data_IF_774371332088
#
_entry.id   IF_774371332088
#
_cell.length_a   1.000
_cell.length_b   1.000
_cell.length_c   1.000
_cell.angle_alpha   90.00
_cell.angle_beta   90.00
_cell.angle_gamma   90.00
#
_symmetry.space_group_name_H-M   'P 1'
#
loop_
_entity.id
_entity.type
_entity.pdbx_description
1 polymer ?
#
# COMPACT_ATOMS: atom_id res chain seq x y z
N UNK A 1 6.65 26.43 2.06
CA UNK A 1 6.36 25.39 0.55
C UNK A 1 5.41 24.83 0.70
N UNK A 2 4.12 24.72 -0.13
CA UNK A 2 3.25 23.60 0.34
C UNK A 2 3.40 22.18 0.68
N UNK A 3 2.82 21.26 1.33
CA UNK A 3 3.23 20.08 1.42
C UNK A 3 3.46 19.04 0.26
N UNK A 4 3.18 19.98 -0.70
CA UNK A 4 2.89 19.09 -2.05
C UNK A 4 4.24 19.55 -2.90
N UNK A 5 4.59 20.66 -2.99
CA UNK A 5 5.77 20.81 -3.51
C UNK A 5 7.00 20.08 -2.64
N UNK A 6 6.70 19.36 -1.51
CA UNK A 6 7.91 18.74 -0.55
C UNK A 6 7.81 17.01 -1.15
N UNK A 7 6.86 16.91 -1.20
CA UNK A 7 6.18 15.77 -2.08
C UNK A 7 7.16 15.78 -3.55
N UNK A 8 7.26 16.50 -3.96
CA UNK A 8 7.49 16.22 -5.50
C UNK A 8 8.69 16.21 -5.82
N UNK A 9 9.83 16.76 -4.53
CA UNK A 9 11.15 16.57 -4.36
C UNK A 9 11.43 15.34 -4.29
N UNK A 10 10.79 14.56 -2.85
CA UNK A 10 10.99 13.39 -2.71
C UNK A 10 10.88 12.33 -3.67
N UNK A 11 9.80 13.01 -4.70
CA UNK A 11 9.52 11.79 -5.44
C UNK A 11 10.66 11.81 -6.68
N UNK A 12 10.99 13.37 -7.46
CA UNK A 12 12.47 13.38 -7.80
C UNK A 12 13.54 12.78 -7.60
N UNK A 13 13.74 12.65 -6.24
CA UNK A 13 14.46 12.13 -5.07
C UNK A 13 14.92 10.35 -5.99
N UNK A 14 13.83 9.47 -5.76
CA UNK A 14 13.61 8.59 -6.15
C UNK A 14 13.64 8.14 -7.87
N UNK A 15 12.61 9.12 -8.42
CA UNK A 15 12.80 8.63 -9.70
C UNK A 15 13.92 9.47 -10.57
N UNK A 16 14.14 10.70 -10.56
CA UNK A 16 14.28 12.13 -11.17
C UNK A 16 13.26 12.71 -11.60
N UNK A 17 13.33 13.20 -13.28
CA UNK A 17 12.89 13.80 -13.88
C UNK A 17 11.33 13.23 -14.82
N UNK A 18 12.03 12.09 -14.41
CA UNK A 18 10.91 11.08 -14.96
C UNK A 18 10.11 10.14 -14.40
N UNK A 19 8.71 10.91 -13.91
CA UNK A 19 8.04 10.21 -12.63
C UNK A 19 6.84 9.29 -13.34
N UNK A 20 6.47 8.93 -14.91
CA UNK A 20 5.51 8.01 -15.48
C UNK A 20 6.08 6.81 -14.48
N UNK A 21 4.22 6.49 -14.32
CA UNK A 21 4.07 5.22 -13.81
C UNK A 21 4.70 3.91 -15.01
N UNK A 22 6.14 3.42 -14.79
CA UNK A 22 6.42 2.07 -15.59
C UNK A 22 7.32 1.03 -15.31
N UNK A 23 7.33 0.03 -15.50
CA UNK A 23 8.32 -1.02 -15.05
C UNK A 23 9.54 -0.63 -14.48
N UNK A 24 10.06 0.35 -15.17
CA UNK A 24 11.17 1.07 -15.02
C UNK A 24 11.60 2.01 -13.56
N UNK A 25 10.43 2.74 -12.80
CA UNK A 25 10.51 3.74 -12.19
C UNK A 25 9.76 2.64 -10.91
N UNK A 26 8.75 1.58 -11.48
CA UNK A 26 8.07 0.87 -10.10
C UNK A 26 9.72 0.12 -9.31
N UNK A 27 10.57 -0.54 -10.57
CA UNK A 27 12.21 -1.15 -10.08
C UNK A 27 12.74 0.02 -8.95
N UNK A 28 12.92 1.00 -9.15
CA UNK A 28 13.30 2.56 -8.37
C UNK A 28 12.57 2.19 -7.37
N UNK A 29 11.38 2.65 -7.56
CA UNK A 29 10.60 2.67 -5.85
C UNK A 29 10.76 1.38 -5.13
N UNK A 30 10.63 0.22 -5.58
CA UNK A 30 10.92 -0.49 -4.89
C UNK A 30 12.60 -1.15 -4.15
N UNK A 31 13.07 -0.77 -4.81
CA UNK A 31 14.50 -0.70 -4.15
C UNK A 31 14.67 0.74 -3.15
N UNK A 32 13.92 1.79 -3.54
CA UNK A 32 13.95 2.47 -2.33
C UNK A 32 13.07 2.15 -1.32
N UNK A 33 11.61 1.65 -1.39
CA UNK A 33 11.06 1.22 -0.23
C UNK A 33 12.10 0.11 0.41
N UNK A 34 12.49 -1.13 -0.28
CA UNK A 34 13.23 -2.05 0.37
C UNK A 34 14.89 -1.45 1.40
N UNK A 35 15.23 -0.42 0.80
CA UNK A 35 16.59 -0.18 1.51
C UNK A 35 16.35 0.85 2.72
N UNK A 36 14.62 1.64 2.76
CA UNK A 36 14.43 2.53 3.55
C UNK A 36 13.41 2.37 4.25
N UNK A 37 12.87 1.05 4.72
CA UNK A 37 11.98 0.32 5.14
C UNK A 37 12.56 -0.63 6.16
N UNK A 38 12.47 -1.08 7.37
CA UNK A 38 12.81 -1.75 8.21
C UNK A 38 11.16 -2.92 8.64
N UNK A 39 11.70 -4.16 8.22
CA UNK A 39 10.78 -5.14 8.27
C UNK A 39 10.47 -6.07 9.67
N UNK A 40 9.75 -6.68 10.38
CA UNK A 40 8.26 -6.47 10.03
C UNK A 40 7.76 -4.88 10.19
N UNK A 41 6.89 -4.35 9.03
CA UNK A 41 7.01 -2.68 9.66
C UNK A 41 4.93 -2.80 9.69
N UNK A 42 4.71 -2.45 10.97
CA UNK A 42 2.93 -2.38 11.33
C UNK A 42 2.16 -1.51 10.05
N UNK A 43 1.41 -2.17 9.12
CA UNK A 43 0.52 -1.35 8.20
C UNK A 43 -1.35 -1.69 8.91
N UNK A 44 -1.69 -1.12 7.73
CA UNK A 44 -3.42 -0.93 7.94
C UNK A 44 -3.82 -0.43 6.62
N UNK A 45 -4.82 -0.87 6.02
CA UNK A 45 -5.71 -0.52 4.41
C UNK A 45 -5.89 1.34 4.53
N UNK A 46 -5.78 2.07 3.57
CA UNK A 46 -5.40 3.29 3.39
C UNK A 46 -7.16 3.50 3.45
N UNK A 47 -8.12 2.83 2.44
CA UNK A 47 -9.13 2.83 1.71
C UNK A 47 -9.99 1.53 2.17
N UNK A 48 -10.90 1.40 1.58
CA UNK A 48 -11.77 -0.01 1.80
C UNK A 48 -11.33 -0.42 0.17
N UNK A 49 -10.87 -1.75 0.56
CA UNK A 49 -10.49 -2.76 -0.95
C UNK A 49 -11.53 -3.41 -1.54
N UNK A 50 -11.50 -3.04 -2.97
CA UNK A 50 -11.97 -3.38 -4.20
C UNK A 50 -13.14 -4.69 -3.73
N UNK A 51 -13.05 -5.47 -2.61
CA UNK A 51 -14.22 -6.24 -2.72
C UNK A 51 -15.20 -6.42 -1.58
N UNK A 52 -14.61 -5.09 -0.68
CA UNK A 52 -15.44 -4.53 0.38
C UNK A 52 -16.62 -3.13 -0.22
N UNK A 53 -15.86 -2.45 -1.20
CA UNK A 53 -17.01 -1.60 -1.81
C UNK A 53 -17.84 -1.50 -2.09
N UNK A 54 -18.87 -2.89 -2.33
CA UNK A 54 -20.55 -3.31 -2.42
C UNK A 54 -20.89 -3.66 -1.20
N UNK A 55 -20.15 -3.90 0.07
CA UNK A 55 -20.55 -3.99 1.52
C UNK A 55 -20.62 -2.25 2.05
N UNK A 56 -19.79 -1.48 1.51
CA UNK A 56 -19.19 -0.75 2.21
C UNK A 56 -20.07 0.73 1.48
N UNK A 57 -20.30 0.88 0.09
CA UNK A 57 -20.88 1.74 -0.17
C UNK A 57 -22.26 0.90 -0.99
N UNK A 58 -22.51 -0.39 -1.17
CA UNK A 58 -23.57 -1.26 -2.27
C UNK A 58 -24.90 -1.45 -1.76
N UNK A 59 -24.73 -1.30 -0.29
CA UNK A 59 -25.71 -1.92 0.52
C UNK A 59 -25.85 -3.55 0.76
N UNK A 60 -25.25 -4.13 0.25
CA UNK A 60 -24.89 -5.73 0.40
C UNK A 60 -25.04 -6.14 2.42
N UNK A 61 -25.22 -6.86 2.20
CA UNK A 61 -25.54 -7.56 3.55
C UNK A 61 -24.49 -7.72 4.69
N UNK A 62 -24.84 -7.16 5.76
CA UNK A 62 -23.38 -7.04 6.76
C UNK A 62 -22.95 -8.02 7.71
N UNK A 63 -23.87 -9.30 6.97
CA UNK A 63 -23.40 -10.64 8.22
C UNK A 63 -22.73 -11.46 7.08
N UNK A 64 -23.43 -11.36 5.66
CA UNK A 64 -22.16 -11.76 4.58
C UNK A 64 -20.69 -11.12 4.81
N UNK A 65 -20.77 -9.69 4.79
CA UNK A 65 -19.54 -9.19 5.16
C UNK A 65 -18.81 -9.64 5.95
N UNK A 66 -19.07 -9.51 7.33
CA UNK A 66 -18.58 -10.13 8.33
C UNK A 66 -17.78 -11.39 8.60
N UNK A 67 -18.91 -12.66 7.24
CA UNK A 67 -18.19 -13.66 7.37
C UNK A 67 -17.27 -13.47 6.35
N UNK A 68 -17.09 -12.93 5.29
CA UNK A 68 -15.61 -12.93 4.28
C UNK A 68 -14.57 -12.18 4.79
N UNK A 69 -14.49 -11.43 6.10
CA UNK A 69 -13.85 -10.78 6.35
C UNK A 69 -13.16 -11.85 7.15
N UNK A 70 -13.67 -12.88 7.49
CA UNK A 70 -12.64 -13.99 8.41
C UNK A 70 -11.62 -14.71 7.29
N UNK A 71 -12.44 -14.69 6.02
CA UNK A 71 -11.07 -15.19 5.06
C UNK A 71 -10.22 -14.36 4.28
N UNK A 72 -10.68 -13.06 3.81
CA UNK A 72 -10.14 -11.93 3.43
C UNK A 72 -9.68 -10.98 3.83
N UNK A 73 -8.63 -10.38 3.43
CA UNK A 73 -8.21 -8.87 4.14
C UNK A 73 -9.45 -8.30 4.33
N UNK A 74 -8.98 -7.13 5.30
CA UNK A 74 -10.12 -6.22 5.38
C UNK A 74 -9.08 -4.96 5.53
N UNK A 75 -9.46 -3.56 4.97
CA UNK A 75 -8.94 -2.70 5.11
C UNK A 75 -8.91 -2.27 6.76
N UNK A 76 -9.79 -2.66 7.36
CA UNK A 76 -9.31 -2.21 9.05
C UNK A 76 -8.57 -3.05 9.83
N UNK A 77 -8.10 -4.05 9.44
CA UNK A 77 -7.62 -5.19 9.85
C UNK A 77 -6.12 -4.60 10.02
N UNK A 78 -5.02 -5.28 10.84
CA UNK A 78 -3.58 -4.80 11.18
C UNK A 78 -3.06 -5.71 10.74
N UNK A 79 -1.49 -5.49 9.86
CA UNK A 79 -0.75 -6.34 9.48
C UNK A 79 0.77 -5.97 9.55
N UNK A 80 1.45 -7.38 9.86
CA UNK A 80 2.89 -6.80 9.53
C UNK A 80 3.56 -7.10 7.97
N UNK A 81 4.11 -5.66 7.36
CA UNK A 81 4.60 -6.24 6.35
C UNK A 81 5.94 -6.68 6.58
N UNK A 82 5.56 -7.67 5.55
CA UNK A 82 6.90 -8.84 5.62
C UNK A 82 7.89 -8.37 4.18
N UNK A 83 7.23 -7.96 3.34
CA UNK A 83 8.30 -7.58 1.93
C UNK A 83 7.76 -6.82 0.97
N UNK A 84 7.89 -6.69 0.00
CA UNK A 84 7.84 -6.01 -1.44
C UNK A 84 7.98 -6.76 -2.25
N UNK A 85 7.15 -6.97 -3.30
CA UNK A 85 7.20 -8.11 -4.38
C UNK A 85 7.27 -6.76 -5.97
N UNK A 86 7.86 -7.57 -6.85
CA UNK A 86 7.05 -7.02 -7.97
C UNK A 86 6.10 -7.25 -8.48
N UNK A 87 5.67 -6.34 -9.05
CA UNK A 87 4.11 -5.57 -9.78
C UNK A 87 3.80 -7.66 -10.08
N UNK A 88 2.54 -7.46 -10.88
CA UNK A 88 1.89 -8.88 -11.62
C UNK A 88 1.84 -8.10 -12.70
N UNK A 89 1.75 -9.58 -13.67
CA UNK A 89 1.82 -9.19 -15.09
C UNK A 89 0.58 -8.09 -15.81
N UNK A 90 -0.20 -7.93 -15.16
CA UNK A 90 -1.56 -6.91 -15.83
C UNK A 90 -1.67 -6.23 -15.01
N UNK A 91 -0.55 -5.46 -14.12
CA UNK A 91 -0.78 -4.19 -12.90
C UNK A 91 0.43 -3.69 -13.06
N UNK A 92 0.61 -2.60 -12.70
CA UNK A 92 1.39 -1.42 -12.17
C UNK A 92 1.61 -1.29 -10.99
N UNK A 93 0.75 -2.04 -9.71
CA UNK A 93 1.71 -2.00 -8.09
C UNK A 93 2.59 -2.75 -7.68
N UNK A 94 3.33 -2.57 -6.99
CA UNK A 94 3.87 -2.98 -5.86
C UNK A 94 3.11 -4.16 -5.41
N UNK A 95 3.50 -5.69 -5.20
CA UNK A 95 2.31 -6.12 -3.90
C UNK A 95 3.56 -6.30 -3.01
N UNK A 96 2.83 -5.96 -1.69
CA UNK A 96 2.91 -6.12 -0.49
C UNK A 96 2.40 -7.39 -0.27
N UNK A 97 3.74 -8.50 0.59
CA UNK A 97 3.38 -9.68 1.11
C UNK A 97 3.12 -9.29 2.75
N UNK A 98 2.17 -9.68 2.93
CA UNK A 98 1.54 -9.13 4.39
C UNK A 98 1.19 -10.13 5.68
N UNK A 99 1.15 -10.09 6.45
CA UNK A 99 0.58 -11.03 7.58
C UNK A 99 -0.30 -10.14 8.33
N UNK A 100 -2.05 -10.89 8.41
CA UNK A 100 -2.62 -10.35 8.87
C UNK A 100 -2.46 -10.64 10.61
N UNK A 101 -2.60 -9.22 11.85
CA UNK A 101 -2.10 -9.91 13.06
C UNK A 101 -2.66 -10.57 13.86
N UNK A 102 -4.08 -10.81 13.59
CA UNK A 102 -4.98 -11.41 14.26
C UNK A 102 -5.56 -13.17 14.23
N UNK A 103 -5.04 -13.47 13.21
CA UNK A 103 -5.12 -14.59 13.13
C UNK A 103 -3.81 -15.27 11.73
N UNK A 104 -2.76 -14.61 12.07
CA UNK A 104 -1.47 -14.95 11.19
C UNK A 104 -1.78 -15.63 9.54
N UNK A 105 -2.93 -14.83 9.05
CA UNK A 105 -3.35 -15.23 7.89
C UNK A 105 -2.53 -14.26 6.92
N UNK A 106 -1.78 -15.12 5.68
CA UNK A 106 -0.80 -14.52 4.90
C UNK A 106 -1.68 -14.29 3.71
N UNK A 107 -1.13 -13.18 3.12
CA UNK A 107 -2.15 -12.16 2.10
C UNK A 107 -1.08 -11.48 1.10
N UNK A 108 -1.60 -11.46 -0.06
CA UNK A 108 -1.05 -10.26 -1.13
C UNK A 108 -1.86 -9.25 -1.50
N UNK A 109 -1.32 -7.78 -1.00
CA UNK A 109 -2.34 -6.69 -1.39
C UNK A 109 -1.08 -5.63 -1.95
N UNK A 110 -2.24 -5.21 -3.02
CA UNK A 110 -1.26 -4.36 -3.75
C UNK A 110 -0.75 -2.69 -2.79
N UNK A 111 0.39 -2.37 -2.77
CA UNK A 111 1.30 -1.49 -1.66
C UNK A 111 0.14 -0.06 -1.63
N UNK A 112 0.19 0.52 -3.06
CA UNK A 112 -0.79 1.65 -2.86
C UNK A 112 -2.24 1.62 -1.98
N UNK A 113 -2.57 0.61 -1.32
CA UNK A 113 -3.98 0.23 -0.87
C UNK A 113 -3.57 0.43 1.04
N UNK A 114 -2.11 0.59 1.38
CA UNK A 114 -1.64 -0.11 2.24
C UNK A 114 -0.76 1.25 2.82
N UNK A 115 -1.23 1.73 4.12
CA UNK A 115 -0.65 2.64 5.02
C UNK A 115 0.34 2.15 6.22
N UNK A 116 1.41 2.64 6.66
CA UNK A 116 2.09 2.45 8.00
C UNK A 116 0.78 3.23 9.23
N UNK A 117 0.58 2.64 10.48
CA UNK A 117 0.10 2.73 11.12
C UNK A 117 0.66 3.87 12.10
N UNK A 118 2.23 4.16 12.37
CA UNK A 118 2.43 5.81 12.94
C UNK A 118 2.74 6.37 11.99
N UNK A 119 1.84 7.39 11.96
CA UNK A 119 1.83 8.86 11.04
C UNK A 119 3.04 9.43 11.34
N UNK A 120 3.69 9.53 12.22
CA UNK A 120 5.06 9.92 12.79
C UNK A 120 6.28 9.48 12.08
N UNK A 121 6.05 8.22 12.07
CA UNK A 121 7.24 7.53 11.44
C UNK A 121 7.84 7.94 10.30
N UNK A 122 8.80 7.99 9.60
CA UNK A 122 9.34 8.08 8.44
C UNK A 122 9.08 7.19 7.05
N UNK A 123 8.44 5.99 7.46
CA UNK A 123 7.87 4.66 6.80
C UNK A 123 6.82 5.22 6.52
N UNK A 124 6.08 6.21 7.67
CA UNK A 124 4.81 6.93 6.98
C UNK A 124 4.71 7.66 5.67
N UNK A 125 5.58 8.25 5.73
CA UNK A 125 5.63 9.73 4.89
C UNK A 125 6.34 8.32 2.98
N UNK A 126 7.20 7.88 3.23
CA UNK A 126 7.72 6.87 2.16
C UNK A 126 6.47 6.14 1.46
N UNK A 127 5.92 5.44 2.53
CA UNK A 127 4.75 4.98 1.50
C UNK A 127 3.48 5.95 1.39
N UNK A 128 3.61 6.55 1.77
CA UNK A 128 2.33 7.77 1.38
C UNK A 128 3.07 8.05 0.34
N UNK A 129 4.20 8.53 -0.19
CA UNK A 129 4.77 9.31 -1.22
C UNK A 129 4.41 8.45 -1.92
N UNK A 130 4.74 6.96 -2.45
CA UNK A 130 4.52 5.69 -2.96
C UNK A 130 3.20 5.36 -3.41
N UNK A 131 2.03 5.65 -2.84
CA UNK A 131 1.12 5.42 -3.03
C UNK A 131 -0.03 6.69 -3.55
N UNK A 132 0.63 8.16 -3.23
CA UNK A 132 0.16 9.39 -3.83
C UNK A 132 0.75 9.10 -5.37
N UNK A 133 2.17 8.60 -5.90
CA UNK A 133 2.73 8.60 -6.52
C UNK A 133 2.15 7.95 -7.87
N UNK A 134 1.61 6.34 -7.45
CA UNK A 134 1.11 5.51 -8.37
C UNK A 134 -0.23 5.99 -8.72
N UNK A 135 -0.93 6.98 -7.88
CA UNK A 135 -2.51 6.52 -8.21
C UNK A 135 -2.64 7.86 -9.24
N UNK A 136 -1.51 9.02 -9.02
CA UNK A 136 -1.58 10.38 -9.78
C UNK A 136 0.00 10.26 -11.34
N UNK A 137 0.31 9.52 -11.62
CA UNK A 137 1.34 9.58 -12.38
C UNK A 137 1.49 8.66 -13.36
#
# INVERSE_FOLDING_TARGET
MSNYDDMEKRLETVLGSDTEVCSGNLAKWRGHLLKNLTFPLRVTGTEDFLWEEPYVFGGFDADEYEELKKTNPSYKDQFDLLGIGKPRADDDDLVAKVRRVSDQKMFKIDLSCLRATEEKADAYTILDDYSVWQCNY
#
